data_IF_285047308454
#
_entry.id   IF_285047308454
#
_cell.length_a   1.000
_cell.length_b   1.000
_cell.length_c   1.000
_cell.angle_alpha   90.00
_cell.angle_beta   90.00
_cell.angle_gamma   90.00
#
_symmetry.space_group_name_H-M   'P 1'
#
loop_
_entity.id
_entity.type
_entity.pdbx_description
1 polymer ?
#
# COMPACT_ATOMS: atom_id res chain seq x y z
N UNK A 1 2.98 0.60 0.97
CA UNK A 1 1.44 -0.11 0.23
C UNK A 1 0.81 -0.57 1.40
N UNK A 2 -0.75 0.47 1.54
CA UNK A 2 -1.18 0.45 2.20
C UNK A 2 -3.04 0.58 1.92
N UNK A 3 -3.89 0.00 2.58
CA UNK A 3 -5.10 0.51 2.33
C UNK A 3 -6.13 1.50 3.39
N UNK A 4 -7.07 2.29 2.86
CA UNK A 4 -8.21 2.88 3.93
C UNK A 4 -9.24 2.23 3.61
N UNK A 5 -9.62 1.08 5.14
CA UNK A 5 -11.12 0.20 5.00
C UNK A 5 -11.96 1.27 4.83
N UNK A 6 -11.96 2.27 5.39
CA UNK A 6 -12.95 3.55 5.57
C UNK A 6 -13.15 4.81 4.89
N UNK A 7 -12.77 4.70 4.36
CA UNK A 7 -12.50 6.21 3.16
C UNK A 7 -12.03 5.87 1.78
N UNK A 8 -12.13 7.34 0.75
CA UNK A 8 -11.52 6.90 -0.62
C UNK A 8 -10.02 7.83 -0.28
N UNK A 9 -9.22 7.95 -0.67
CA UNK A 9 -8.02 8.81 -0.19
C UNK A 9 -7.58 9.86 -1.86
N UNK A 10 -7.99 11.01 -1.88
CA UNK A 10 -7.41 11.98 -3.07
C UNK A 10 -5.88 11.98 -2.91
N UNK A 11 -4.95 12.54 -3.35
CA UNK A 11 -3.93 12.85 -3.12
C UNK A 11 -3.75 14.06 -4.31
N UNK A 12 -3.26 15.47 -4.12
CA UNK A 12 -2.25 16.22 -4.89
C UNK A 12 -0.78 16.52 -4.79
N UNK A 13 0.00 16.72 -5.40
CA UNK A 13 1.12 16.92 -5.53
C UNK A 13 1.57 18.95 -5.63
N UNK A 14 2.47 19.23 -4.38
CA UNK A 14 2.43 20.63 -4.31
C UNK A 14 4.04 20.40 -5.08
N UNK A 15 5.01 19.63 -4.65
CA UNK A 15 6.44 20.09 -5.49
C UNK A 15 7.24 18.43 -5.25
N UNK A 16 7.94 18.29 -6.43
CA UNK A 16 8.43 17.21 -6.81
C UNK A 16 7.78 16.48 -7.37
N UNK A 17 7.79 15.23 -7.72
CA UNK A 17 7.13 13.73 -8.16
C UNK A 17 6.85 12.58 -7.54
N UNK A 18 5.60 12.17 -7.52
CA UNK A 18 5.67 10.65 -6.85
C UNK A 18 4.88 10.06 -8.00
N UNK A 19 5.90 8.80 -8.33
CA UNK A 19 5.04 7.59 -8.59
C UNK A 19 3.95 6.52 -7.63
N UNK A 20 2.61 6.95 -8.38
CA UNK A 20 1.72 6.15 -7.49
C UNK A 20 0.99 5.26 -8.29
N UNK A 21 0.27 4.64 -7.31
CA UNK A 21 -0.73 3.64 -8.15
C UNK A 21 -1.41 2.78 -7.56
N UNK A 22 -2.54 1.84 -7.56
CA UNK A 22 -3.50 1.07 -7.22
C UNK A 22 -3.40 -0.24 -7.62
N UNK A 23 -4.09 -1.24 -6.89
CA UNK A 23 -4.19 -2.64 -7.50
C UNK A 23 -5.81 -2.73 -7.87
N UNK A 24 -6.73 -3.26 -8.84
CA UNK A 24 -7.87 -3.51 -8.43
C UNK A 24 -8.07 -5.15 -7.54
N UNK A 25 -9.07 -4.82 -7.29
CA UNK A 25 -9.83 -6.43 -6.93
C UNK A 25 -9.62 -7.22 -7.40
N UNK A 26 -9.60 -8.26 -7.41
CA UNK A 26 -9.39 -10.04 -7.91
C UNK A 26 -10.79 -9.78 -8.57
N UNK A 27 -10.07 -9.97 -9.68
CA UNK A 27 -11.16 -9.96 -11.21
C UNK A 27 -11.86 -11.61 -11.09
N UNK A 28 -12.64 -11.88 -11.87
CA UNK A 28 -13.13 -13.21 -12.05
C UNK A 28 -11.98 -14.36 -11.63
N UNK A 29 -12.50 -15.56 -12.55
CA UNK A 29 -11.56 -16.75 -12.52
C UNK A 29 -10.42 -16.68 -13.56
N UNK A 30 -9.05 -16.59 -13.40
CA UNK A 30 -8.07 -16.81 -14.73
C UNK A 30 -7.82 -15.28 -15.01
N UNK A 31 -7.93 -14.88 -14.29
CA UNK A 31 -8.22 -13.13 -14.41
C UNK A 31 -6.79 -12.29 -13.97
N UNK A 32 -5.97 -11.65 -13.74
CA UNK A 32 -5.03 -10.94 -12.98
C UNK A 32 -5.36 -10.04 -12.62
N UNK A 33 -4.95 -9.55 -11.36
CA UNK A 33 -5.85 -7.84 -10.94
C UNK A 33 -4.76 -6.85 -11.88
N UNK A 34 -5.81 -5.42 -11.69
CA UNK A 34 -5.30 -4.78 -12.58
C UNK A 34 -4.16 -3.30 -12.10
N UNK A 35 -3.16 -3.35 -12.19
CA UNK A 35 -2.57 -2.24 -11.54
C UNK A 35 -2.43 -0.83 -12.31
N UNK A 36 -3.50 0.09 -12.22
CA UNK A 36 -3.44 1.41 -12.50
C UNK A 36 -2.24 2.29 -11.81
N UNK A 37 -1.02 3.01 -12.31
CA UNK A 37 -0.32 3.73 -12.12
C UNK A 37 -0.33 5.08 -12.83
N UNK A 38 0.71 6.07 -11.78
CA UNK A 38 0.83 7.00 -13.10
C UNK A 38 2.18 7.95 -12.03
N UNK A 39 2.76 8.59 -13.05
CA UNK A 39 3.50 9.67 -12.33
C UNK A 39 3.17 11.05 -12.32
N UNK A 40 2.97 11.36 -11.19
CA UNK A 40 2.14 12.79 -10.60
C UNK A 40 3.14 13.65 -10.90
N UNK A 41 2.97 15.41 -10.81
CA UNK A 41 3.89 16.17 -11.28
C UNK A 41 2.80 17.51 -10.90
N UNK A 42 3.46 18.54 -10.03
CA UNK A 42 2.84 19.67 -9.16
C UNK A 42 1.53 19.95 -9.86
N UNK A 43 0.21 19.97 -8.84
CA UNK A 43 -1.12 20.56 -9.84
C UNK A 43 -1.76 18.95 -10.23
N UNK A 44 -0.91 17.88 -10.51
CA UNK A 44 -1.55 16.50 -10.60
C UNK A 44 -2.37 16.45 -9.17
N UNK A 45 -3.46 15.14 -9.90
CA UNK A 45 -4.41 14.78 -8.68
C UNK A 45 -4.51 13.71 -8.96
N UNK A 46 -4.61 12.91 -8.19
CA UNK A 46 -4.48 10.91 -8.11
C UNK A 46 -5.75 10.52 -6.77
N UNK A 47 -6.61 10.14 -7.30
CA UNK A 47 -7.35 9.01 -6.35
C UNK A 47 -7.73 7.48 -5.74
N UNK A 48 -7.21 6.91 -4.87
CA UNK A 48 -7.06 6.12 -4.23
C UNK A 48 -8.51 5.44 -3.76
N UNK A 49 -9.11 4.33 -4.49
CA UNK A 49 -10.57 3.95 -4.34
C UNK A 49 -10.47 3.31 -2.71
N UNK A 50 -11.69 3.71 -1.62
CA UNK A 50 -11.80 3.08 -0.68
C UNK A 50 -11.32 1.06 -0.71
N UNK A 51 -10.58 0.76 0.37
CA UNK A 51 -9.68 -0.60 0.50
C UNK A 51 -9.03 -1.33 -0.49
N UNK A 52 -8.88 -0.39 -1.65
CA UNK A 52 -8.06 -0.64 -2.36
C UNK A 52 -6.73 -0.51 -2.69
N UNK A 53 -5.55 -1.94 -2.36
CA UNK A 53 -3.92 -1.52 -2.55
C UNK A 53 -3.65 -0.73 -3.26
N UNK A 54 -2.89 0.32 -2.76
CA UNK A 54 -2.41 1.40 -2.86
C UNK A 54 -0.88 2.17 -3.07
N UNK A 55 0.25 2.16 -3.11
CA UNK A 55 1.08 2.96 -2.80
C UNK A 55 1.34 4.52 -3.19
N UNK A 56 3.02 5.18 -2.98
CA UNK A 56 2.68 6.20 -3.02
C UNK A 56 4.55 6.22 -3.14
N UNK A 57 5.47 6.17 -4.28
CA UNK A 57 6.59 6.23 -4.01
C UNK A 57 7.63 7.31 -5.13
N UNK A 58 8.31 8.20 -3.78
CA UNK A 58 8.93 8.88 -4.53
C UNK A 58 10.68 8.61 -5.24
N UNK A 59 10.93 8.37 -6.55
CA UNK A 59 11.78 7.68 -7.76
C UNK A 59 13.12 9.38 -7.31
N UNK A 60 12.61 10.24 -7.25
CA UNK A 60 13.44 11.36 -7.37
C UNK A 60 14.55 11.34 -5.84
N UNK A 61 15.58 12.09 -6.38
CA UNK A 61 16.74 12.56 -4.83
C UNK A 61 16.02 13.48 -4.35
N UNK A 62 15.44 14.48 -4.58
CA UNK A 62 14.91 15.65 -4.09
C UNK A 62 13.74 15.05 -3.05
N UNK A 63 13.14 15.74 -1.87
CA UNK A 63 12.21 16.02 -1.49
C UNK A 63 10.86 16.65 -2.20
N UNK A 64 9.30 15.47 -2.08
CA UNK A 64 8.48 15.56 -2.50
C UNK A 64 7.12 16.26 -1.44
N UNK A 65 6.49 16.76 -1.66
CA UNK A 65 5.42 17.26 -1.28
C UNK A 65 4.44 16.96 -1.69
N UNK A 66 3.37 16.78 -1.13
CA UNK A 66 1.78 15.95 -1.59
C UNK A 66 0.97 16.52 -0.10
N UNK A 67 -0.45 16.65 -0.50
CA UNK A 67 -1.28 16.76 0.24
C UNK A 67 -2.19 15.86 -0.31
N UNK A 68 -2.79 14.68 1.24
CA UNK A 68 -3.90 14.18 1.11
C UNK A 68 -5.56 14.41 1.84
N UNK A 69 -6.35 13.87 1.27
CA UNK A 69 -7.27 14.04 1.55
C UNK A 69 -8.20 12.88 1.97
N UNK A 70 -8.95 12.54 2.73
CA UNK A 70 -9.82 11.36 2.65
C UNK A 70 -11.02 11.65 3.06
N UNK A 71 -12.03 10.96 2.59
CA UNK A 71 -13.59 10.60 2.43
C UNK A 71 -14.19 10.51 3.47
N UNK A 72 -13.72 10.12 4.87
CA UNK A 72 -14.33 10.32 6.10
C UNK A 72 -13.28 10.35 7.46
N UNK A 73 -13.69 10.54 8.17
CA UNK A 73 -13.30 11.51 9.78
C UNK A 73 -12.56 10.11 10.18
N UNK A 74 -12.06 8.78 9.87
CA UNK A 74 -11.76 7.85 10.38
C UNK A 74 -11.62 7.09 9.84
N UNK A 75 -10.61 7.03 8.69
CA UNK A 75 -10.59 6.26 7.15
C UNK A 75 -9.83 4.80 8.10
N UNK A 76 -8.94 5.02 8.51
CA UNK A 76 -8.33 3.65 9.07
C UNK A 76 -6.86 3.93 7.93
N UNK A 77 -6.08 3.45 8.77
CA UNK A 77 -4.87 2.38 7.52
C UNK A 77 -4.69 1.41 8.11
N UNK A 78 -4.11 0.69 6.24
CA UNK A 78 -3.81 -0.98 7.15
C UNK A 78 -2.30 -0.79 5.94
N UNK A 79 -1.18 -0.88 6.67
CA UNK A 79 0.15 -1.10 6.09
C UNK A 79 0.19 -2.41 6.01
N UNK A 80 0.35 -2.66 4.62
CA UNK A 80 0.22 -4.32 4.44
C UNK A 80 1.20 -4.90 4.84
N UNK A 81 2.14 -4.55 4.70
CA UNK A 81 3.69 -5.36 5.23
C UNK A 81 3.51 -5.47 6.86
N UNK A 82 3.46 -4.36 7.76
CA UNK A 82 3.21 -4.81 9.27
C UNK A 82 2.27 -5.56 9.58
N UNK A 83 0.60 -5.02 8.57
CA UNK A 83 -0.23 -6.16 9.27
C UNK A 83 0.32 -7.72 8.98
N UNK A 84 0.75 -8.02 8.01
CA UNK A 84 0.81 -9.43 7.66
C UNK A 84 1.99 -9.99 8.08
N UNK A 85 3.32 -9.61 8.41
CA UNK A 85 4.51 -9.58 8.86
C UNK A 85 4.90 -8.88 10.23
N UNK A 86 4.54 -7.70 10.52
CA UNK A 86 4.23 -7.54 12.20
C UNK A 86 3.24 -7.22 12.97
N UNK A 87 2.66 -8.17 12.80
CA UNK A 87 0.83 -8.48 13.94
C UNK A 87 1.88 -8.59 15.46
N UNK A 88 1.01 -8.50 16.02
CA UNK A 88 0.87 -8.66 17.29
C UNK A 88 0.07 -9.69 18.02
N UNK A 89 -0.30 -11.06 18.72
CA UNK A 89 0.49 -11.84 18.11
C UNK A 89 0.77 -12.23 16.31
N UNK A 90 1.94 -12.64 15.78
CA UNK A 90 2.37 -12.99 14.64
C UNK A 90 1.20 -13.83 13.98
N UNK A 91 1.20 -13.86 12.41
CA UNK A 91 0.30 -14.48 11.87
C UNK A 91 1.18 -15.86 12.17
N UNK A 92 0.07 -17.10 12.09
CA UNK A 92 0.97 -18.20 11.94
C UNK A 92 2.05 -18.81 10.56
N UNK A 93 3.50 -19.35 10.68
CA UNK A 93 4.26 -19.20 9.47
C UNK A 93 3.71 -20.47 8.29
N UNK A 94 2.99 -21.36 8.89
CA UNK A 94 2.62 -22.39 8.07
C UNK A 94 1.17 -21.99 7.18
N UNK A 95 0.64 -20.44 7.67
CA UNK A 95 -0.44 -19.98 7.12
C UNK A 95 -0.06 -19.01 6.13
N UNK A 96 1.55 -18.14 6.64
CA UNK A 96 2.05 -17.21 5.76
C UNK A 96 3.02 -18.13 4.53
N UNK A 97 3.58 -18.92 4.48
CA UNK A 97 3.87 -20.01 3.86
C UNK A 97 3.20 -20.77 2.55
N UNK A 98 2.27 -20.83 2.86
CA UNK A 98 1.24 -21.57 2.17
C UNK A 98 0.59 -20.50 1.50
N UNK A 99 0.26 -19.02 1.76
CA UNK A 99 -0.60 -17.86 1.38
C UNK A 99 0.94 -17.37 0.07
N UNK A 100 1.84 -17.05 0.50
CA UNK A 100 2.84 -16.59 -0.28
C UNK A 100 3.83 -17.52 -1.19
N UNK A 101 3.43 -18.71 -0.94
CA UNK A 101 4.33 -19.72 -1.90
C UNK A 101 5.64 -20.29 -1.53
N UNK A 102 5.74 -19.95 -0.59
CA UNK A 102 7.77 -19.46 0.13
C UNK A 102 8.05 -20.21 1.33
N UNK A 103 8.87 -20.65 1.38
CA UNK A 103 9.90 -21.06 2.45
C UNK A 103 9.48 -20.65 4.07
N UNK A 104 9.64 -21.78 4.87
CA UNK A 104 9.65 -21.05 6.10
C UNK A 104 10.77 -19.63 6.34
N UNK A 105 12.30 -20.30 6.35
CA UNK A 105 13.34 -19.11 6.22
C UNK A 105 12.49 -17.79 5.44
N UNK A 106 12.38 -17.57 4.61
CA UNK A 106 11.76 -16.35 4.07
C UNK A 106 10.41 -15.71 4.61
N UNK A 107 9.53 -16.46 5.43
CA UNK A 107 8.67 -15.66 6.44
C UNK A 107 9.97 -15.21 7.86
N UNK A 108 10.27 -16.37 8.13
CA UNK A 108 10.91 -15.68 9.63
C UNK A 108 11.85 -14.42 9.14
N UNK A 109 12.51 -14.46 8.11
CA UNK A 109 13.29 -12.89 8.00
C UNK A 109 12.45 -12.10 7.55
N UNK A 110 11.42 -12.12 6.76
CA UNK A 110 10.07 -10.93 6.78
C UNK A 110 9.79 -10.48 8.19
N UNK A 111 8.87 -11.63 8.97
CA UNK A 111 8.55 -11.32 10.16
C UNK A 111 9.89 -10.57 11.59
N UNK A 112 11.18 -10.57 10.86
CA UNK A 112 11.93 -10.29 11.72
C UNK A 112 12.39 -8.55 11.52
N UNK A 113 11.90 -8.28 10.27
CA UNK A 113 11.81 -6.68 9.90
C UNK A 113 11.33 -5.94 10.90
N UNK A 114 11.74 -4.74 10.93
CA UNK A 114 11.11 -3.73 11.66
C UNK A 114 10.17 -3.13 10.90
N UNK A 115 8.83 -3.36 10.73
CA UNK A 115 7.46 -2.98 9.90
C UNK A 115 7.39 -1.60 10.64
N UNK A 116 7.20 -0.03 9.68
CA UNK A 116 7.53 1.22 10.75
C UNK A 116 6.25 1.45 9.61
N UNK A 117 5.26 2.00 10.50
CA UNK A 117 4.23 2.78 10.01
C UNK A 117 4.66 3.97 9.28
N UNK A 118 4.30 3.72 8.10
CA UNK A 118 4.86 4.97 6.73
C UNK A 118 3.75 5.60 6.80
N UNK A 119 3.27 6.38 7.46
CA UNK A 119 1.81 7.54 7.53
C UNK A 119 2.34 8.20 6.53
#
# INVERSE_FOLDING_TARGET
MRIHPRGTEFLVVLEGTLYVGFVLSNPGPNMKNKLFTKILHPGDVFVFLIGHIHFQFNPGKTKTVAFAGLSSQNPGVITIANAVFGSDPPINDDVLTKAFQVEKKDIDYLQSQFWWDNN
#
